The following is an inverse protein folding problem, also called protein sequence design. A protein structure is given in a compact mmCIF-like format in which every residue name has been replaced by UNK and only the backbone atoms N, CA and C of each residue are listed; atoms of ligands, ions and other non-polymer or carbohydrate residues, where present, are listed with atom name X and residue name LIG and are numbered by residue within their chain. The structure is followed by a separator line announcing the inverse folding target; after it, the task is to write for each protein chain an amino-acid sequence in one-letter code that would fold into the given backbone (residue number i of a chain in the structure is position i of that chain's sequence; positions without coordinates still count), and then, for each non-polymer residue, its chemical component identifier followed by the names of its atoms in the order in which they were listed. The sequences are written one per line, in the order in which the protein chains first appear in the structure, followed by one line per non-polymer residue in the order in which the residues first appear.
data_IF_915915842661
#
_entry.id   IF_915915842661
#
_cell.length_a   1.000
_cell.length_b   1.000
_cell.length_c   1.000
_cell.angle_alpha   90.00
_cell.angle_beta   90.00
_cell.angle_gamma   90.00
#
_symmetry.space_group_name_H-M   'P 1'
#
loop_
_entity.id
_entity.type
_entity.pdbx_description
1 polymer ?
#
# COMPACT_ATOMS: atom_id res chain seq x y z
N UNK A 1 4.35 -25.55 0.13
CA UNK A 1 3.86 -24.97 -0.84
C UNK A 1 5.40 -23.75 -1.57
N UNK A 2 5.92 -23.27 -2.00
CA UNK A 2 6.44 -22.43 -2.44
C UNK A 2 5.80 -21.38 -3.25
N UNK A 3 5.54 -19.92 -3.26
CA UNK A 3 4.95 -19.14 -3.88
C UNK A 3 5.88 -18.07 -4.70
N UNK A 4 5.63 -18.25 -5.93
CA UNK A 4 6.69 -17.06 -6.63
C UNK A 4 5.97 -16.04 -6.84
N UNK A 5 6.41 -14.97 -6.91
CA UNK A 5 5.52 -13.63 -7.57
C UNK A 5 6.39 -12.51 -8.56
N UNK A 6 6.00 -11.98 -9.44
CA UNK A 6 6.85 -11.11 -9.68
C UNK A 6 6.09 -9.89 -10.00
N UNK A 7 6.99 -8.76 -9.61
CA UNK A 7 6.17 -6.89 -10.04
C UNK A 7 5.94 -7.03 -11.55
N UNK A 8 4.69 -6.31 -11.18
CA UNK A 8 4.38 -6.13 -12.95
C UNK A 8 4.72 -4.31 -12.98
N UNK A 9 5.77 -3.60 -11.86
CA UNK A 9 5.80 -2.21 -11.96
C UNK A 9 6.56 -2.24 -10.92
N UNK A 10 6.66 -0.49 -10.94
CA UNK A 10 7.43 0.20 -9.55
C UNK A 10 6.86 1.32 -9.59
N UNK A 11 6.92 1.74 -8.25
CA UNK A 11 6.54 3.45 -7.38
C UNK A 11 7.68 4.30 -8.16
N UNK A 12 7.69 5.33 -8.54
CA UNK A 12 8.67 6.31 -8.64
C UNK A 12 8.08 7.56 -7.89
N UNK A 13 8.77 8.16 -6.80
CA UNK A 13 8.45 9.25 -6.52
C UNK A 13 9.75 10.08 -5.93
N UNK A 14 9.49 10.89 -4.86
CA UNK A 14 10.57 11.53 -3.75
C UNK A 14 10.82 11.06 -2.51
N UNK A 15 10.05 9.80 -2.37
CA UNK A 15 9.86 9.36 -0.92
C UNK A 15 11.27 8.79 -0.42
N UNK A 16 12.04 9.16 0.37
CA UNK A 16 13.61 8.44 0.75
C UNK A 16 13.28 7.59 1.82
N UNK A 17 12.34 8.03 2.57
CA UNK A 17 11.87 7.48 4.07
C UNK A 17 10.49 8.07 4.50
N UNK A 18 9.55 6.81 4.90
CA UNK A 18 7.98 7.09 5.32
C UNK A 18 8.64 7.81 6.55
N UNK A 19 8.02 8.94 7.08
CA UNK A 19 7.71 9.55 8.12
C UNK A 19 6.10 10.42 8.34
N UNK A 20 5.17 9.69 7.78
CA UNK A 20 3.52 9.99 7.68
C UNK A 20 3.73 11.54 6.59
N UNK A 21 2.82 11.76 6.45
CA UNK A 21 1.81 12.52 5.51
C UNK A 21 1.71 12.06 3.86
N UNK A 22 2.11 10.42 3.55
CA UNK A 22 1.66 9.77 2.78
C UNK A 22 0.31 10.29 2.10
N UNK A 23 -0.66 10.87 2.36
CA UNK A 23 -1.72 10.93 2.18
C UNK A 23 -1.62 12.47 0.72
N UNK A 24 -0.77 13.12 0.97
CA UNK A 24 -0.32 13.85 -0.29
C UNK A 24 0.68 13.78 -1.28
N UNK A 25 1.43 12.56 -0.59
CA UNK A 25 2.19 11.90 -2.32
C UNK A 25 1.99 11.73 -3.08
N UNK A 26 2.52 12.54 -4.23
CA UNK A 26 1.85 11.97 -5.42
C UNK A 26 3.26 11.20 -6.01
N UNK A 27 2.72 9.38 -6.72
CA UNK A 27 3.59 8.57 -7.10
C UNK A 27 2.90 8.48 -8.22
N UNK A 28 4.20 8.07 -9.43
CA UNK A 28 3.79 7.10 -10.48
C UNK A 28 3.87 5.71 -10.56
N UNK A 29 2.89 5.36 -10.74
CA UNK A 29 3.19 3.12 -10.72
C UNK A 29 3.44 3.48 -11.86
N UNK A 30 4.61 2.49 -12.54
CA UNK A 30 5.26 2.95 -13.97
C UNK A 30 5.21 1.30 -14.08
N UNK A 31 4.15 1.03 -14.49
CA UNK A 31 4.01 -0.54 -14.97
C UNK A 31 4.85 -0.93 -15.98
N UNK A 32 5.39 -2.69 -15.94
CA UNK A 32 6.14 -3.07 -17.64
C UNK A 32 4.81 -2.36 -18.44
N UNK A 33 5.81 -2.20 -19.53
CA UNK A 33 5.07 -2.25 -20.95
C UNK A 33 4.24 -3.21 -21.70
N UNK A 34 4.73 -4.79 -21.59
CA UNK A 34 4.05 -5.73 -21.94
C UNK A 34 2.51 -6.11 -20.84
N UNK A 35 2.25 -5.29 -19.88
CA UNK A 35 0.81 -5.45 -19.22
C UNK A 35 0.11 -4.02 -19.37
N UNK A 36 0.34 -2.73 -20.37
CA UNK A 36 -0.19 -1.77 -20.71
C UNK A 36 -1.43 -2.32 -21.37
N UNK A 37 -1.67 -2.95 -22.09
CA UNK A 37 -3.55 -3.38 -22.17
C UNK A 37 -4.17 -3.47 -21.18
N UNK A 38 -3.51 -3.97 -20.17
CA UNK A 38 -4.13 -4.61 -18.98
C UNK A 38 -4.83 -2.95 -17.79
N UNK A 39 -4.44 -1.75 -18.48
CA UNK A 39 -5.14 -0.69 -18.19
C UNK A 39 -5.82 0.01 -18.68
N UNK A 40 -6.44 -0.77 -19.69
CA UNK A 40 -7.90 -0.35 -20.26
C UNK A 40 -9.18 -0.26 -19.43
N UNK A 41 -9.59 0.73 -19.14
CA UNK A 41 -11.00 1.12 -18.24
C UNK A 41 -10.67 1.70 -17.39
N UNK A 42 -9.83 1.65 -16.78
CA UNK A 42 -8.77 2.11 -15.48
C UNK A 42 -9.41 3.33 -14.83
N UNK A 43 -9.62 4.44 -15.97
CA UNK A 43 -9.85 5.52 -16.24
C UNK A 43 -11.33 5.82 -15.71
N UNK A 44 -11.97 5.03 -15.65
CA UNK A 44 -13.73 5.04 -15.37
C UNK A 44 -13.48 4.95 -13.74
N UNK A 45 -12.30 4.96 -13.33
CA UNK A 45 -12.20 4.56 -11.80
C UNK A 45 -11.70 6.11 -11.06
N UNK A 46 -12.05 6.01 -9.86
CA UNK A 46 -11.43 7.01 -9.05
C UNK A 46 -10.08 6.87 -8.26
N UNK A 47 -10.40 5.62 -7.85
CA UNK A 47 -9.83 4.59 -7.11
C UNK A 47 -9.13 3.74 -7.09
N UNK A 48 -7.59 3.16 -6.64
CA UNK A 48 -7.30 1.85 -6.52
C UNK A 48 -6.68 1.45 -5.94
N UNK A 49 -7.17 -0.16 -5.25
CA UNK A 49 -5.75 -0.74 -4.18
C UNK A 49 -4.81 -1.18 -5.25
N UNK A 50 -4.09 -0.82 -4.28
CA UNK A 50 -2.45 -1.06 -4.86
C UNK A 50 -2.02 -2.09 -3.71
N UNK A 51 -1.32 -3.11 -4.56
CA UNK A 51 -0.75 -4.34 -3.34
C UNK A 51 0.75 -4.20 -4.24
N UNK A 52 1.52 -3.96 -3.26
CA UNK A 52 3.35 -3.98 -3.54
C UNK A 52 4.31 -4.69 -2.28
N UNK A 53 5.14 -5.18 -2.67
CA UNK A 53 6.48 -5.57 -1.66
C UNK A 53 7.41 -4.26 -1.47
N UNK A 54 7.36 -4.33 0.14
CA UNK A 54 7.90 -3.44 1.32
C UNK A 54 9.48 -3.81 0.99
N UNK A 55 10.16 -3.83 -0.16
CA UNK A 55 11.36 -4.66 -0.16
C UNK A 55 12.62 -4.31 0.20
N UNK A 56 12.66 -3.06 1.09
CA UNK A 56 13.24 -3.08 2.89
C UNK A 56 13.84 -3.39 3.82
N UNK A 57 12.31 -3.93 3.84
CA UNK A 57 11.95 -4.70 5.10
C UNK A 57 12.78 -6.08 4.81
N UNK A 58 13.60 -6.08 6.12
CA UNK A 58 15.00 -6.75 6.33
C UNK A 58 14.27 -8.13 6.97
N UNK A 59 13.50 -7.63 7.94
CA UNK A 59 12.97 -8.59 9.14
C UNK A 59 11.76 -9.11 9.59
N UNK A 60 11.30 -10.20 10.38
CA UNK A 60 9.91 -10.01 10.35
C UNK A 60 9.62 -10.20 12.15
N UNK A 61 8.66 -9.79 12.47
CA UNK A 61 8.38 -9.83 14.14
C UNK A 61 7.21 -10.64 14.57
N UNK A 62 6.82 -11.06 15.08
CA UNK A 62 5.81 -11.98 15.39
C UNK A 62 4.75 -10.80 16.37
N UNK A 63 4.97 -9.98 16.97
CA UNK A 63 4.81 -8.98 17.87
C UNK A 63 5.39 -7.43 18.02
N UNK A 64 4.56 -6.56 17.82
CA UNK A 64 5.12 -4.95 17.55
C UNK A 64 4.33 -3.96 18.12
N UNK A 65 4.54 -3.12 18.76
CA UNK A 65 4.09 -1.77 19.38
C UNK A 65 3.80 -0.88 18.38
N UNK A 66 2.70 -0.71 17.34
CA UNK A 66 2.29 -0.21 16.36
C UNK A 66 3.02 1.67 16.17
N UNK A 67 3.65 1.81 15.24
CA UNK A 67 4.15 3.25 15.19
C UNK A 67 5.38 3.24 16.22
N UNK A 68 5.84 2.43 16.86
CA UNK A 68 6.64 2.40 18.31
C UNK A 68 5.89 3.13 19.59
N UNK A 69 4.46 3.22 19.58
CA UNK A 69 4.13 4.68 20.29
C UNK A 69 3.45 3.65 22.04
N UNK A 70 4.91 3.50 22.22
CA UNK A 70 5.03 2.77 24.05
C UNK A 70 4.51 3.21 24.65
N UNK A 71 3.39 2.84 25.49
CA UNK A 71 3.20 3.06 26.54
C UNK A 71 1.42 3.92 25.96
N UNK A 72 1.30 3.67 24.68
CA UNK A 72 -0.11 4.62 24.71
C UNK A 72 -1.03 3.40 24.33
N UNK A 73 -0.41 2.80 22.72
CA UNK A 73 -0.93 1.87 22.50
C UNK A 73 -0.61 0.24 22.77
N UNK A 74 -0.93 -0.71 22.84
CA UNK A 74 -0.55 -2.16 23.54
C UNK A 74 0.45 -2.63 22.23
N UNK A 75 1.16 -3.39 22.77
CA UNK A 75 2.41 -4.53 21.84
C UNK A 75 0.86 -5.82 21.06
N UNK A 76 0.78 -6.00 19.97
CA UNK A 76 -0.14 -6.90 19.38
C UNK A 76 0.75 -7.99 18.20
N UNK A 77 0.03 -8.58 17.92
CA UNK A 77 0.79 -9.95 16.51
C UNK A 77 0.80 -9.28 15.88
N UNK A 78 1.85 -8.99 14.69
CA UNK A 78 1.85 -8.40 13.65
C UNK A 78 0.81 -8.50 12.45
N UNK A 79 -0.22 -9.66 12.98
CA UNK A 79 -1.56 -9.88 12.12
C UNK A 79 -2.23 -8.84 12.69
N UNK A 80 -2.24 -8.30 13.68
CA UNK A 80 -3.16 -7.62 13.64
C UNK A 80 -2.83 -6.27 14.01
N UNK A 81 -2.16 -6.00 13.38
CA UNK A 81 -1.57 -4.19 13.02
C UNK A 81 -1.04 -4.72 11.44
N UNK A 82 -0.81 -3.23 10.63
CA UNK A 82 -0.13 -2.96 9.70
C UNK A 82 1.34 -2.38 9.57
N UNK A 83 2.42 -2.75 10.25
CA UNK A 83 3.13 -2.78 10.20
C UNK A 83 4.31 -3.71 9.58
N UNK A 84 5.26 -3.06 8.67
CA UNK A 84 6.03 -3.65 7.48
C UNK A 84 6.53 -4.64 7.78
N UNK A 85 7.01 -5.12 8.94
CA UNK A 85 8.11 -6.36 9.47
C UNK A 85 7.02 -7.55 9.90
N UNK A 86 6.44 -8.29 8.48
CA UNK A 86 5.55 -9.05 8.12
C UNK A 86 6.62 -10.35 7.91
N UNK A 87 5.88 -11.82 7.80
CA UNK A 87 6.63 -13.11 7.20
C UNK A 87 6.47 -12.54 5.84
N UNK A 88 5.39 -12.05 4.88
CA UNK A 88 5.81 -11.58 3.70
C UNK A 88 5.29 -9.80 3.60
N UNK A 89 6.26 -9.25 3.68
CA UNK A 89 6.16 -8.04 3.72
C UNK A 89 5.34 -7.22 2.57
N UNK A 90 4.06 -7.91 2.21
CA UNK A 90 2.65 -6.99 1.29
C UNK A 90 2.31 -5.90 2.12
N UNK A 91 2.68 -5.03 1.37
CA UNK A 91 1.82 -3.43 1.43
C UNK A 91 0.36 -3.42 0.71
N UNK A 92 -0.71 -2.71 1.05
CA UNK A 92 -2.12 -2.22 0.37
C UNK A 92 -2.24 -0.78 0.85
N UNK A 93 -2.25 -0.32 -0.21
CA UNK A 93 -2.99 1.23 0.14
C UNK A 93 -4.09 1.38 -1.10
N UNK A 94 -5.34 2.01 -0.34
CA UNK A 94 -6.14 2.83 -1.07
C UNK A 94 -5.83 3.91 -1.91
N UNK A 95 -5.81 4.16 -3.25
CA UNK A 95 -5.04 5.62 -3.65
C UNK A 95 -6.00 6.03 -4.83
N UNK A 96 -6.04 7.86 -4.83
CA UNK A 96 -6.69 8.78 -5.56
C UNK A 96 -6.42 8.46 -6.91
N UNK A 97 -6.23 8.31 -8.22
CA UNK A 97 -6.32 8.23 -9.31
C UNK A 97 -6.11 9.39 -9.98
N UNK A 98 -5.09 10.23 -10.26
CA UNK A 98 -4.82 11.84 -10.77
C UNK A 98 -4.87 11.66 -12.64
N UNK A 99 -3.94 10.59 -12.87
CA UNK A 99 -4.11 10.49 -14.08
C UNK A 99 -3.71 8.76 -14.53
N UNK A 100 -3.73 8.75 -16.03
CA UNK A 100 -3.01 7.37 -16.56
C UNK A 100 -2.93 8.04 -17.89
N UNK A 101 -1.78 7.36 -17.99
CA UNK A 101 -0.73 7.68 -19.78
C UNK A 101 -0.17 6.66 -20.25
N UNK A 102 -0.36 5.97 -21.16
CA UNK A 102 0.53 4.69 -22.16
C UNK A 102 0.37 3.55 -20.46
N UNK A 103 1.69 3.44 -19.52
CA UNK A 103 1.87 2.33 -19.34
C UNK A 103 2.12 3.05 -17.33
N UNK A 104 2.12 4.29 -17.12
CA UNK A 104 1.84 5.22 -16.05
C UNK A 104 0.44 5.22 -15.75
N UNK A 105 0.38 5.27 -14.19
CA UNK A 105 -0.46 5.91 -13.29
C UNK A 105 -0.05 6.55 -12.41
N UNK A 106 -0.43 8.13 -12.36
CA UNK A 106 -0.25 9.11 -11.16
C UNK A 106 -1.20 8.82 -10.71
N UNK A 107 -0.92 8.43 -9.34
CA UNK A 107 -1.50 8.48 -8.16
C UNK A 107 -1.29 9.12 -6.60
N UNK A 108 -2.42 9.56 -6.02
CA UNK A 108 -2.08 10.43 -5.19
C UNK A 108 -2.68 9.38 -3.35
N UNK A 109 -1.66 9.65 -2.53
CA UNK A 109 -2.08 9.08 -1.31
C UNK A 109 -1.44 7.57 -1.23
N UNK A 110 -0.33 7.24 -1.63
CA UNK A 110 0.68 5.87 -1.87
C UNK A 110 1.54 5.93 -0.98
N UNK A 111 1.16 5.02 0.39
CA UNK A 111 2.67 5.10 1.40
C UNK A 111 3.41 4.00 1.03
N UNK A 112 4.35 4.34 0.38
CA UNK A 112 5.49 3.76 -0.77
C UNK A 112 6.88 4.71 -0.66
N UNK A 113 8.37 4.04 -0.68
CA UNK A 113 9.12 4.93 -0.52
C UNK A 113 9.39 4.76 -2.61
N UNK A 114 10.47 5.08 -3.03
CA UNK A 114 10.98 5.26 -4.42
C UNK A 114 11.26 3.92 -4.79
N UNK A 115 11.19 3.80 -6.05
CA UNK A 115 11.37 2.23 -6.36
C UNK A 115 10.73 0.79 -6.06
N UNK A 116 10.03 1.22 -4.79
CA UNK A 116 8.97 -0.22 -4.30
C UNK A 116 8.25 -1.04 -5.60
N UNK A 117 8.48 -2.13 -5.44
CA UNK A 117 7.91 -3.14 -6.35
C UNK A 117 6.24 -3.00 -6.17
N UNK A 118 5.64 -2.29 -7.52
CA UNK A 118 4.25 -3.39 -7.14
C UNK A 118 3.68 -4.53 -8.32
N UNK A 119 3.07 -5.45 -6.93
CA UNK A 119 2.50 -6.67 -7.21
C UNK A 119 1.09 -6.82 -7.81
N UNK A 120 0.81 -5.70 -7.35
CA UNK A 120 -1.27 -5.79 -8.41
C UNK A 120 -1.87 -4.57 -8.27
N UNK A 121 -2.55 -4.50 -8.88
CA UNK A 121 -3.39 -3.03 -8.69
C UNK A 121 -5.26 -4.08 -9.14
N UNK A 122 -6.24 -2.87 -8.31
CA UNK A 122 -7.65 -3.59 -7.93
C UNK A 122 -8.41 -2.15 -8.38
N UNK A 123 -9.00 -1.93 -9.20
CA UNK A 123 -10.22 -1.00 -8.86
C UNK A 123 -10.64 -1.54 -7.43
N UNK A 124 -11.09 0.40 -6.80
CA UNK A 124 -11.89 0.06 -5.85
C UNK A 124 -13.44 0.27 -5.61
N UNK A 125 -13.86 -0.70 -5.97
CA UNK A 125 -15.26 -1.13 -5.68
C UNK A 125 -15.93 -1.13 -4.03
N UNK A 126 -16.90 -0.03 -3.75
CA UNK A 126 -17.60 0.02 -2.42
C UNK A 126 -18.39 -1.42 -2.01
N UNK A 127 -18.80 -2.59 -3.27
CA UNK A 127 -19.17 -3.64 -2.85
C UNK A 127 -18.79 -4.63 -2.28
N UNK A 128 -17.11 -4.30 -2.67
CA UNK A 128 -16.46 -5.10 -2.50
C UNK A 128 -15.33 -4.54 -1.02
N UNK A 129 -15.19 -3.47 -1.19
CA UNK A 129 -14.15 -2.95 -0.50
C UNK A 129 -14.37 -2.13 0.80
N UNK A 130 -15.76 -1.44 0.72
CA UNK A 130 -16.52 -0.99 1.76
C UNK A 130 -17.32 -1.68 2.85
N UNK A 131 -16.88 -1.55 4.20
CA UNK A 131 -18.25 -2.20 5.07
C UNK A 131 -18.40 -0.97 6.52
N UNK A 132 -19.56 -1.09 6.19
CA UNK A 132 -20.28 0.42 7.32
C UNK A 132 -20.36 0.47 8.16
N UNK A 133 -20.26 -0.89 8.93
CA UNK A 133 -20.49 -1.39 10.45
C UNK A 133 -18.81 -1.55 10.92
N UNK A 134 -17.61 -1.68 10.22
CA UNK A 134 -16.85 -2.19 10.25
C UNK A 134 -16.13 -2.02 12.30
N UNK A 135 -15.78 -2.62 13.09
CA UNK A 135 -15.14 -2.59 14.46
C UNK A 135 -13.60 -2.74 14.36
N UNK A 136 -13.16 -1.59 14.43
CA UNK A 136 -11.53 -1.54 15.26
C UNK A 136 -11.56 -1.61 16.52
N UNK A 137 -10.00 -1.85 17.15
CA UNK A 137 -9.78 -1.71 18.37
C UNK A 137 -9.86 -0.29 19.13
N UNK A 138 -9.96 0.34 19.88
CA UNK A 138 -10.09 1.80 20.63
C UNK A 138 -8.33 2.38 20.46
N UNK A 139 -7.42 1.58 20.33
CA UNK A 139 -5.81 2.28 20.07
C UNK A 139 -5.60 2.79 18.84
N UNK A 140 -6.39 1.94 18.06
CA UNK A 140 -6.23 2.35 16.30
C UNK A 140 -6.72 3.84 16.62
N UNK A 141 -7.47 4.74 17.03
CA UNK A 141 -7.92 6.08 17.13
C UNK A 141 -6.48 6.63 17.72
N UNK A 142 -5.50 5.96 18.31
CA UNK A 142 -4.27 6.44 19.06
C UNK A 142 -3.38 6.81 18.01
N UNK A 143 -3.05 6.45 16.81
CA UNK A 143 -1.91 6.06 15.29
C UNK A 143 -1.90 7.31 14.26
N UNK A 144 -1.15 7.53 14.37
CA UNK A 144 -1.02 9.17 13.30
C UNK A 144 -1.33 8.29 12.06
N UNK A 145 -2.07 9.67 11.30
CA UNK A 145 -2.53 9.06 9.84
C UNK A 145 -1.59 10.58 8.90
#
# INVERSE_FOLDING_TARGET
MEIKIQPIGFAKNQEKRHTGGWREVMTDLVIEKQYQPALEGLDDYSHLVVIYWLHKVDSCELRHVPQSKHGIVPEVGIFACRCPARPNPIGLSTVEILKIKDNVITVKGLDVIDETPILDIKPYTPQYDFVADAKVPEWVDKLDY
#
